data_IF_367823714069
#
_entry.id   IF_367823714069
#
_cell.length_a   1.000
_cell.length_b   1.000
_cell.length_c   1.000
_cell.angle_alpha   90.00
_cell.angle_beta   90.00
_cell.angle_gamma   90.00
#
_symmetry.space_group_name_H-M   'P 1'
#
loop_
_entity.id
_entity.type
_entity.pdbx_description
1 polymer ?
#
# COMPACT_ATOMS: atom_id res chain seq x y z
N UNK A 1 1.57 6.85 29.26
CA UNK A 1 2.08 6.97 27.78
C UNK A 1 1.83 8.43 27.36
N UNK A 2 2.70 8.78 26.50
CA UNK A 2 2.64 9.90 25.81
C UNK A 2 3.86 9.92 24.61
N UNK A 3 2.83 9.82 23.45
CA UNK A 3 3.12 10.25 21.99
C UNK A 3 4.22 9.53 21.27
N UNK A 4 3.76 8.18 20.76
CA UNK A 4 4.25 7.15 19.75
C UNK A 4 3.36 7.97 18.66
N UNK A 5 4.62 9.02 17.89
CA UNK A 5 3.75 9.03 16.40
C UNK A 5 3.69 8.38 15.60
N UNK A 6 3.16 7.55 15.50
CA UNK A 6 2.89 6.94 14.54
C UNK A 6 2.39 7.21 13.05
N UNK A 7 3.33 7.14 12.05
CA UNK A 7 2.73 7.30 10.68
C UNK A 7 2.01 6.11 9.90
N UNK A 8 0.79 5.99 9.90
CA UNK A 8 0.33 4.71 9.33
C UNK A 8 1.04 4.84 7.68
N UNK A 9 1.09 3.75 7.01
CA UNK A 9 1.43 3.57 5.29
C UNK A 9 0.58 2.55 5.28
N UNK A 10 -0.81 2.98 5.12
CA UNK A 10 -2.19 2.42 5.40
C UNK A 10 -2.67 2.27 3.70
N UNK A 11 -3.15 1.00 3.24
CA UNK A 11 -3.99 0.96 1.50
C UNK A 11 -4.62 -0.35 2.25
N UNK A 12 -5.99 -0.21 0.49
CA UNK A 12 -6.17 -1.54 0.35
C UNK A 12 -5.46 -2.26 0.00
N UNK A 13 -5.50 -4.11 0.79
CA UNK A 13 -4.55 -5.11 0.23
C UNK A 13 -3.93 -4.83 -1.47
N UNK A 14 -2.19 -4.89 -1.97
CA UNK A 14 -2.49 -4.95 -2.88
C UNK A 14 -2.25 -3.56 -3.76
N UNK A 15 -2.15 -2.72 -2.93
CA UNK A 15 -2.30 -1.59 -3.85
C UNK A 15 -0.80 -0.72 -3.84
N UNK A 16 0.37 -2.02 -3.84
CA UNK A 16 1.52 -0.89 -3.69
C UNK A 16 2.04 0.02 -2.37
N UNK A 17 2.04 -0.98 -1.29
CA UNK A 17 2.14 -0.35 -0.21
C UNK A 17 4.34 -1.07 0.02
N UNK A 18 4.40 -2.00 -0.15
CA UNK A 18 5.64 -2.73 -0.83
C UNK A 18 6.92 -1.35 -1.59
N UNK A 19 5.79 -1.20 -2.31
CA UNK A 19 6.60 -0.34 -3.74
C UNK A 19 6.43 1.63 -2.60
N UNK A 20 5.90 1.64 -1.90
CA UNK A 20 5.73 2.95 -0.89
C UNK A 20 7.29 3.02 0.03
N UNK A 21 7.41 1.46 0.38
CA UNK A 21 8.06 1.56 1.33
C UNK A 21 9.68 1.04 0.93
N UNK A 22 9.62 0.92 -0.17
CA UNK A 22 10.81 0.94 -1.21
C UNK A 22 11.43 2.26 -1.54
N UNK A 23 10.54 3.49 -1.77
CA UNK A 23 11.04 4.44 -2.05
C UNK A 23 11.39 5.34 -0.76
N UNK A 24 10.84 4.50 0.07
CA UNK A 24 10.95 5.15 1.97
C UNK A 24 12.43 5.05 2.18
N UNK A 25 12.47 3.91 2.18
CA UNK A 25 14.09 3.72 2.33
C UNK A 25 14.74 4.15 0.95
N UNK A 26 14.67 4.04 -0.34
CA UNK A 26 16.04 4.01 -0.90
C UNK A 26 15.89 5.55 -1.20
N UNK A 27 14.92 6.03 -1.22
CA UNK A 27 15.34 7.88 -1.51
C UNK A 27 14.82 8.63 0.16
N UNK A 28 15.03 7.72 0.73
CA UNK A 28 14.91 9.00 2.36
C UNK A 28 15.53 8.52 3.45
N UNK A 29 16.02 6.97 3.37
CA UNK A 29 16.84 6.62 4.42
C UNK A 29 15.84 6.13 5.60
N UNK A 30 14.37 5.90 5.19
CA UNK A 30 13.41 5.84 6.57
C UNK A 30 12.74 4.21 6.37
N UNK A 31 13.15 3.60 7.27
CA UNK A 31 12.86 2.28 7.83
C UNK A 31 11.43 2.24 8.39
N UNK A 32 10.46 0.95 7.77
CA UNK A 32 9.28 0.71 8.04
C UNK A 32 8.54 -0.55 8.52
N UNK A 33 8.25 -0.80 9.52
CA UNK A 33 7.83 -2.22 9.98
C UNK A 33 6.06 -2.24 9.66
N UNK A 34 5.52 -3.12 9.82
CA UNK A 34 4.27 -3.94 9.46
C UNK A 34 3.67 -4.29 10.78
N UNK A 35 2.58 -3.73 10.62
CA UNK A 35 1.59 -4.71 12.51
C UNK A 35 1.52 -5.84 12.13
N UNK A 36 1.91 -7.06 10.89
CA UNK A 36 1.56 -7.83 10.88
C UNK A 36 3.36 -8.73 10.51
N UNK A 37 3.40 -9.59 11.85
CA UNK A 37 4.59 -10.17 11.65
C UNK A 37 4.79 -11.01 10.32
N UNK A 38 6.51 -11.53 10.26
CA UNK A 38 6.36 -11.93 8.67
C UNK A 38 5.75 -11.50 7.46
N UNK A 39 5.86 -9.87 7.58
CA UNK A 39 5.09 -9.45 6.77
C UNK A 39 5.23 -9.66 5.40
N UNK A 40 6.92 -10.29 4.86
CA UNK A 40 7.07 -10.20 3.65
C UNK A 40 7.68 -11.81 3.45
N UNK A 41 7.40 -12.48 4.56
CA UNK A 41 7.71 -14.36 4.40
C UNK A 41 8.80 -14.42 4.51
N UNK A 42 9.68 -13.71 5.29
CA UNK A 42 11.13 -14.07 5.73
C UNK A 42 12.16 -14.07 4.41
N UNK A 43 11.69 -13.17 3.82
CA UNK A 43 12.71 -13.04 1.98
C UNK A 43 13.50 -11.44 2.57
N UNK A 44 14.59 -12.04 3.02
CA UNK A 44 15.56 -11.46 3.68
C UNK A 44 15.91 -10.10 2.60
N UNK A 45 16.16 -10.54 1.07
CA UNK A 45 16.63 -9.81 0.49
C UNK A 45 15.41 -8.70 0.00
N UNK A 46 13.83 -8.90 -0.06
CA UNK A 46 12.96 -7.86 -0.10
C UNK A 46 13.08 -7.36 1.10
N UNK A 47 13.14 -7.76 2.81
CA UNK A 47 13.04 -7.38 3.34
C UNK A 47 14.24 -6.03 3.83
N UNK A 48 15.51 -6.25 3.10
CA UNK A 48 16.26 -5.32 2.69
C UNK A 48 16.38 -3.87 1.75
N UNK A 49 15.54 -4.76 0.53
CA UNK A 49 15.25 -3.08 -0.27
C UNK A 49 13.88 -2.61 0.03
N UNK A 50 13.28 -2.84 1.07
CA UNK A 50 12.20 -2.00 1.53
C UNK A 50 12.69 -1.75 2.92
N UNK A 51 13.68 -1.46 3.33
CA UNK A 51 14.51 -1.10 4.94
C UNK A 51 12.98 -1.62 6.04
N UNK A 52 12.74 -3.12 5.84
CA UNK A 52 12.03 -3.61 6.91
C UNK A 52 12.58 -3.40 8.40
N UNK A 53 11.74 -2.86 9.31
CA UNK A 53 11.40 -3.54 11.05
C UNK A 53 10.80 -4.70 10.84
N UNK A 54 11.47 -5.75 11.34
CA UNK A 54 10.62 -6.89 11.68
C UNK A 54 10.25 -6.92 13.45
N UNK A 55 9.40 -7.70 13.57
CA UNK A 55 9.17 -7.49 14.80
C UNK A 55 10.00 -8.50 16.16
N UNK A 56 10.60 -7.93 17.06
CA UNK A 56 11.14 -9.08 18.32
C UNK A 56 10.62 -10.43 18.46
N UNK A 57 11.52 -11.14 19.08
CA UNK A 57 10.75 -12.31 19.69
C UNK A 57 9.50 -11.99 20.62
N UNK A 58 9.14 -10.63 21.40
CA UNK A 58 8.72 -10.97 22.25
C UNK A 58 7.16 -9.97 21.58
N UNK A 59 7.27 -10.33 19.93
CA UNK A 59 6.61 -9.17 19.13
C UNK A 59 6.25 -7.90 19.26
N UNK A 60 7.09 -7.33 19.57
CA UNK A 60 7.25 -5.68 19.78
C UNK A 60 8.12 -5.15 18.73
N UNK A 61 7.21 -4.39 18.24
CA UNK A 61 8.04 -3.42 16.83
C UNK A 61 9.20 -2.44 17.50
N UNK A 62 10.42 -2.38 17.59
CA UNK A 62 11.43 -1.29 18.18
C UNK A 62 11.88 -0.70 17.08
N UNK A 63 11.57 1.14 17.25
CA UNK A 63 12.02 1.90 16.38
C UNK A 63 12.95 2.22 16.83
N UNK A 64 14.53 3.04 16.00
CA UNK A 64 15.49 3.32 16.65
C UNK A 64 15.01 5.15 17.22
N UNK A 65 15.94 5.03 17.90
CA UNK A 65 15.41 6.61 19.08
C UNK A 65 15.56 7.78 17.96
N UNK A 66 14.48 8.41 18.20
CA UNK A 66 14.28 9.48 17.54
C UNK A 66 14.34 9.36 16.16
N UNK A 67 13.72 8.27 15.59
CA UNK A 67 13.07 7.83 14.48
C UNK A 67 11.29 8.25 14.11
N UNK A 68 11.25 8.49 12.67
CA UNK A 68 9.42 8.03 12.65
C UNK A 68 9.04 6.89 12.38
N UNK A 69 8.22 6.84 13.11
CA UNK A 69 7.63 5.61 13.42
C UNK A 69 6.87 5.27 11.65
N UNK A 70 7.01 4.57 11.10
CA UNK A 70 6.24 4.28 9.96
C UNK A 70 5.85 2.82 10.10
N UNK A 71 4.45 2.66 9.97
CA UNK A 71 3.68 1.67 10.04
C UNK A 71 3.06 1.33 8.95
N UNK A 72 3.48 -0.08 8.36
CA UNK A 72 2.11 -0.28 7.74
C UNK A 72 0.82 -1.56 8.12
N UNK A 73 -0.02 -1.08 7.58
CA UNK A 73 -1.16 -1.81 7.98
C UNK A 73 -2.30 -2.21 6.53
N UNK A 74 -3.16 -3.07 6.77
CA UNK A 74 -3.95 -2.95 5.63
C UNK A 74 -5.36 -2.76 6.58
N UNK A 75 -5.60 -2.84 7.64
CA UNK A 75 -6.82 -2.20 8.64
C UNK A 75 -7.68 -1.12 8.36
N UNK A 76 -8.81 -0.66 8.76
CA UNK A 76 -9.57 0.09 8.87
C UNK A 76 -8.58 1.18 9.42
N UNK A 77 -9.18 2.88 9.09
CA UNK A 77 -8.78 3.51 10.55
C UNK A 77 -9.13 3.05 11.70
N UNK A 78 -7.95 3.60 12.65
CA UNK A 78 -8.20 3.56 14.36
C UNK A 78 -8.46 4.18 14.97
N UNK A 79 -7.42 5.50 14.72
CA UNK A 79 -7.00 6.58 15.22
C UNK A 79 -7.04 7.55 14.39
N UNK A 80 -6.56 8.95 14.25
CA UNK A 80 -6.68 10.05 13.95
C UNK A 80 -4.45 10.40 13.89
N UNK A 81 -4.50 9.47 14.11
CA UNK A 81 -2.26 9.56 14.08
C UNK A 81 -2.34 9.93 12.11
N UNK A 82 -1.50 10.65 11.79
CA UNK A 82 -0.62 10.91 10.27
C UNK A 82 -0.63 9.48 9.60
N UNK A 83 -0.97 9.52 8.49
CA UNK A 83 -1.12 8.77 7.54
C UNK A 83 -0.44 8.65 6.03
N UNK A 84 -0.04 8.27 5.63
CA UNK A 84 0.22 8.10 3.87
C UNK A 84 -0.70 7.15 3.07
N UNK A 85 -1.67 7.50 2.87
CA UNK A 85 -2.65 6.67 2.18
C UNK A 85 -2.36 6.50 0.70
N UNK A 86 -2.00 4.80 0.28
CA UNK A 86 -2.27 4.16 -1.24
C UNK A 86 -3.19 4.08 -1.67
N UNK A 87 -3.32 5.04 -2.84
CA UNK A 87 -4.54 4.02 -3.78
C UNK A 87 -4.51 3.59 -4.72
N UNK A 88 -4.78 2.18 -5.27
CA UNK A 88 -4.40 2.19 -6.66
C UNK A 88 -5.94 1.72 -7.50
N UNK A 89 -6.40 1.76 -8.32
CA UNK A 89 -6.97 0.80 -9.67
C UNK A 89 -7.82 -0.19 -8.47
N UNK A 90 -8.94 -0.24 -7.90
CA UNK A 90 -9.21 -1.04 -7.44
C UNK A 90 -9.20 -2.84 -7.97
N UNK A 91 -9.80 -2.10 -9.44
CA UNK A 91 -9.93 -3.33 -10.71
C UNK A 91 -8.55 -4.52 -10.31
N UNK A 92 -7.51 -3.67 -10.72
CA UNK A 92 -6.19 -4.08 -10.35
C UNK A 92 -5.74 -4.65 -9.39
N UNK A 93 -6.25 -3.78 -7.88
CA UNK A 93 -6.28 -4.23 -6.56
C UNK A 93 -6.68 -5.57 -5.94
N UNK A 94 -8.12 -5.37 -6.73
CA UNK A 94 -8.79 -6.99 -6.56
C UNK A 94 -8.49 -8.22 -7.13
N UNK A 95 -7.97 -7.70 -8.10
CA UNK A 95 -7.50 -8.88 -9.10
C UNK A 95 -5.97 -9.53 -8.57
N UNK A 96 -5.26 -8.36 -8.00
CA UNK A 96 -4.01 -8.67 -7.69
C UNK A 96 -3.90 -9.51 -6.03
N UNK A 97 -5.05 -9.17 -5.34
CA UNK A 97 -5.79 -9.94 -4.05
C UNK A 97 -5.86 -11.33 -4.46
N UNK A 98 -6.50 -11.28 -5.45
CA UNK A 98 -7.56 -13.00 -5.99
C UNK A 98 -5.70 -13.66 -6.42
N UNK A 99 -5.51 -13.64 -6.89
CA UNK A 99 -3.97 -14.02 -6.92
C UNK A 99 -3.01 -14.25 -6.01
N UNK A 100 -2.69 -13.41 -5.08
CA UNK A 100 -2.32 -13.03 -4.09
C UNK A 100 -2.31 -13.98 -2.86
N UNK A 101 -3.72 -14.62 -2.96
CA UNK A 101 -4.32 -16.12 -2.18
C UNK A 101 -4.39 -16.99 -3.31
N UNK A 102 -3.52 -17.04 -4.17
CA UNK A 102 -3.41 -18.20 -5.35
C UNK A 102 -4.69 -18.30 -5.30
N UNK A 103 -5.87 -18.22 -5.85
CA UNK A 103 -6.72 -18.18 -6.55
C UNK A 103 -7.84 -18.62 -5.56
N UNK A 104 -7.44 -19.03 -4.11
CA UNK A 104 -8.45 -19.59 -3.60
C UNK A 104 -9.59 -19.54 -2.66
N UNK A 105 -10.21 -18.36 -3.24
CA UNK A 105 -11.43 -17.84 -3.48
C UNK A 105 -11.82 -17.53 -4.76
N UNK A 106 -13.32 -17.14 -5.03
CA UNK A 106 -13.68 -16.70 -6.37
C UNK A 106 -13.46 -15.13 -6.20
N UNK A 107 -13.03 -14.44 -7.28
CA UNK A 107 -13.18 -13.67 -7.93
C UNK A 107 -13.89 -12.43 -7.47
N UNK A 108 -14.86 -13.08 -7.35
CA UNK A 108 -16.45 -12.17 -7.48
C UNK A 108 -16.20 -12.12 -5.17
N UNK A 109 -15.88 -12.68 -4.78
CA UNK A 109 -15.86 -13.11 -3.24
C UNK A 109 -14.91 -11.76 -2.58
N UNK A 110 -14.21 -11.47 -3.59
CA UNK A 110 -13.27 -10.34 -3.80
C UNK A 110 -13.31 -8.84 -3.73
N UNK A 111 -14.21 -9.06 -5.17
CA UNK A 111 -15.01 -7.73 -5.67
C UNK A 111 -16.32 -7.60 -4.36
N UNK A 112 -16.87 -8.98 -3.58
CA UNK A 112 -17.93 -8.48 -2.54
C UNK A 112 -17.44 -8.02 -1.20
N UNK A 113 -15.72 -7.89 -1.54
CA UNK A 113 -15.27 -8.13 -0.01
C UNK A 113 -15.63 -9.04 0.98
N UNK A 114 -16.35 -10.00 0.82
CA UNK A 114 -16.20 -10.95 1.56
C UNK A 114 -15.22 -11.77 2.18
N UNK A 115 -14.18 -10.73 2.51
CA UNK A 115 -13.11 -11.57 3.07
C UNK A 115 -12.64 -10.29 4.82
N UNK A 116 -11.42 -10.39 4.96
CA UNK A 116 -11.34 -9.46 6.05
C UNK A 116 -11.71 -7.93 6.21
N UNK A 117 -11.26 -7.47 4.85
CA UNK A 117 -10.54 -6.32 4.82
C UNK A 117 -11.55 -5.39 3.73
N UNK A 118 -13.04 -6.23 3.44
CA UNK A 118 -14.40 -5.40 2.87
C UNK A 118 -14.00 -5.00 1.51
N UNK A 119 -14.49 -4.48 1.19
CA UNK A 119 -14.85 -3.52 -0.30
C UNK A 119 -13.75 -3.00 -0.38
N UNK A 120 -13.11 -2.73 -1.88
CA UNK A 120 -12.11 -1.62 -1.78
C UNK A 120 -12.54 -0.33 -1.62
N UNK A 121 -13.65 0.18 -1.81
CA UNK A 121 -14.22 1.26 -1.48
C UNK A 121 -14.77 1.59 -0.51
N UNK A 122 -14.78 0.74 0.70
CA UNK A 122 -14.86 0.81 2.11
C UNK A 122 -14.16 0.80 2.54
N UNK A 123 -13.21 0.38 2.02
CA UNK A 123 -11.92 0.73 2.93
C UNK A 123 -10.83 1.90 2.56
N UNK A 124 -11.32 2.42 1.08
CA UNK A 124 -10.90 3.98 0.91
C UNK A 124 -11.96 4.60 1.97
N UNK A 125 -12.92 4.86 2.12
CA UNK A 125 -13.92 5.29 3.00
C UNK A 125 -13.53 5.52 4.60
N UNK A 126 -13.15 4.19 4.84
CA UNK A 126 -12.63 3.92 6.24
C UNK A 126 -11.68 5.32 6.64
N UNK A 127 -10.76 4.93 6.03
CA UNK A 127 -9.51 6.25 5.78
C UNK A 127 -9.62 7.41 5.03
N UNK A 128 -10.75 7.69 4.85
CA UNK A 128 -11.35 9.41 4.30
C UNK A 128 -10.32 9.87 4.07
N UNK A 129 -9.53 9.37 3.12
CA UNK A 129 -7.75 9.99 2.92
C UNK A 129 -8.08 11.43 2.12
N UNK A 130 -9.19 12.08 1.66
CA UNK A 130 -9.11 13.05 0.97
C UNK A 130 -9.60 14.28 1.61
N UNK A 131 -10.21 14.16 3.06
CA UNK A 131 -10.28 15.24 4.40
C UNK A 131 -9.95 14.83 5.39
N UNK A 132 -9.17 13.86 5.42
CA UNK A 132 -8.52 13.19 7.06
C UNK A 132 -7.09 14.03 7.03
N UNK A 133 -7.46 14.75 8.73
CA UNK A 133 -6.21 15.42 8.48
C UNK A 133 -4.64 14.64 8.68
N UNK A 134 -3.70 15.36 8.38
CA UNK A 134 -2.21 15.38 8.33
C UNK A 134 -2.17 13.66 7.74
N UNK A 135 -2.90 13.24 6.32
CA UNK A 135 -2.79 12.66 5.23
C UNK A 135 -2.78 12.91 4.22
N UNK A 136 -1.58 12.34 3.97
CA UNK A 136 -0.69 12.52 2.22
C UNK A 136 -1.49 10.91 1.32
N UNK A 137 -2.23 11.17 0.58
CA UNK A 137 -3.20 10.37 -0.26
C UNK A 137 -2.08 10.78 -1.90
N UNK A 138 -1.55 9.48 -1.67
CA UNK A 138 -0.82 8.62 -3.21
C UNK A 138 -1.47 7.54 -4.38
N UNK A 139 -1.73 7.70 -5.29
CA UNK A 139 -2.06 7.09 -6.39
C UNK A 139 -1.18 5.86 -6.95
N UNK A 140 -0.74 4.59 -6.86
CA UNK A 140 0.28 4.13 -7.29
C UNK A 140 0.64 4.10 -8.51
N UNK A 141 -0.56 5.02 -9.60
CA UNK A 141 -0.28 4.72 -10.45
C UNK A 141 0.91 6.12 -10.90
N UNK A 142 0.58 7.09 -10.30
CA UNK A 142 1.81 8.05 -9.98
C UNK A 142 2.83 7.78 -9.83
N UNK A 143 3.10 6.93 -8.41
CA UNK A 143 3.90 6.32 -7.70
C UNK A 143 5.17 5.44 -9.21
N UNK A 144 4.58 5.17 -9.96
CA UNK A 144 5.23 4.29 -10.76
C UNK A 144 5.69 5.04 -11.80
N UNK A 145 4.82 6.01 -12.45
CA UNK A 145 5.05 6.97 -13.14
C UNK A 145 5.74 8.26 -13.71
N UNK A 146 5.66 8.57 -11.79
CA UNK A 146 6.12 10.10 -11.75
C UNK A 146 6.82 9.91 -10.67
N UNK A 147 7.52 9.35 -10.21
CA UNK A 147 9.00 9.61 -8.75
C UNK A 147 9.21 11.06 -8.26
N UNK A 148 9.69 11.66 -9.04
CA UNK A 148 9.95 13.00 -8.77
C UNK A 148 9.08 13.98 -8.02
N UNK A 149 7.81 14.00 -8.49
CA UNK A 149 6.60 14.63 -7.93
C UNK A 149 6.13 13.83 -6.56
N UNK A 150 6.34 12.66 -6.51
CA UNK A 150 5.71 11.92 -5.60
C UNK A 150 7.06 11.91 -4.32
N UNK A 151 8.47 11.99 -4.62
CA UNK A 151 9.26 12.30 -4.08
C UNK A 151 8.89 13.62 -3.15
N UNK A 152 8.88 14.43 -3.56
CA UNK A 152 8.60 16.07 -3.45
C UNK A 152 7.36 15.90 -2.35
N UNK A 153 6.37 15.56 -2.48
CA UNK A 153 5.27 15.15 -1.89
C UNK A 153 5.66 14.78 -0.24
N UNK A 154 6.19 13.18 -0.57
CA UNK A 154 6.75 12.64 0.55
C UNK A 154 7.37 13.68 1.32
N UNK A 155 8.51 13.70 0.99
CA UNK A 155 9.44 15.01 1.45
C UNK A 155 8.48 16.37 2.06
N UNK A 156 7.79 16.81 1.91
CA UNK A 156 7.11 17.55 2.16
C UNK A 156 6.29 17.33 3.56
N UNK A 157 5.65 15.99 3.43
CA UNK A 157 4.58 15.42 4.03
C UNK A 157 5.83 14.76 5.33
N UNK A 158 6.95 14.60 5.33
CA UNK A 158 6.99 13.77 6.16
C UNK A 158 8.69 14.84 6.94
N UNK A 159 8.42 15.96 6.26
CA UNK A 159 9.39 16.96 6.58
C UNK A 159 10.73 16.64 6.53
N UNK A 160 11.19 16.12 5.29
CA UNK A 160 12.31 15.07 5.02
C UNK A 160 13.13 15.36 3.90
N UNK A 161 14.29 15.21 3.37
CA UNK A 161 15.03 15.58 3.11
C UNK A 161 15.15 14.44 1.62
N UNK A 162 15.18 14.63 0.62
CA UNK A 162 15.49 13.42 -0.56
C UNK A 162 16.93 13.23 -0.70
N UNK A 163 17.39 12.18 -0.15
CA UNK A 163 18.75 11.69 0.08
C UNK A 163 19.14 10.98 -1.16
N UNK A 164 18.32 9.99 -2.43
CA UNK A 164 18.09 9.41 -3.93
C UNK A 164 16.76 10.06 -4.31
N UNK A 165 17.10 10.09 -5.93
CA UNK A 165 15.81 10.16 -6.64
C UNK A 165 15.77 8.81 -7.55
N UNK A 166 16.72 7.96 -7.49
CA UNK A 166 16.44 6.67 -8.11
C UNK A 166 16.20 5.09 -6.93
N UNK A 167 15.40 4.50 -7.37
CA UNK A 167 15.01 3.35 -6.67
C UNK A 167 15.14 2.17 -7.70
N UNK A 168 15.91 0.83 -7.15
CA UNK A 168 16.24 -0.01 -8.23
C UNK A 168 14.95 -0.39 -8.93
N UNK A 169 15.88 -1.12 -10.29
CA UNK A 169 14.52 -1.35 -10.95
C UNK A 169 13.67 -2.39 -10.57
N UNK A 170 12.40 -2.30 -10.65
CA UNK A 170 11.54 -2.93 -10.22
C UNK A 170 11.12 -4.68 -10.81
N UNK A 171 11.85 -4.72 -11.53
CA UNK A 171 11.95 -6.30 -12.56
C UNK A 171 13.51 -6.97 -11.51
N UNK A 172 14.18 -5.92 -11.06
CA UNK A 172 15.26 -6.51 -10.05
C UNK A 172 14.40 -7.19 -8.96
N UNK A 173 13.75 -6.12 -8.08
CA UNK A 173 12.81 -6.46 -6.88
C UNK A 173 11.89 -7.87 -7.33
N UNK A 174 10.82 -7.41 -8.40
CA UNK A 174 10.12 -8.59 -9.06
C UNK A 174 11.12 -9.98 -8.65
N UNK A 175 11.87 -10.04 -9.61
CA UNK A 175 12.91 -11.47 -9.22
C UNK A 175 13.53 -11.29 -7.85
N UNK A 176 13.62 -11.39 -7.17
CA UNK A 176 14.11 -11.28 -5.99
C UNK A 176 13.04 -11.82 -5.03
N UNK A 177 11.66 -11.67 -5.53
CA UNK A 177 10.47 -11.72 -4.73
C UNK A 177 9.53 -12.82 -5.07
N UNK A 178 9.35 -12.63 -6.63
CA UNK A 178 8.48 -13.39 -7.12
C UNK A 178 6.77 -13.64 -6.83
N UNK A 179 6.35 -12.59 -5.41
CA UNK A 179 5.22 -12.97 -4.96
C UNK A 179 4.60 -11.44 -4.72
N UNK A 180 5.46 -10.57 -3.98
CA UNK A 180 4.66 -9.15 -3.64
C UNK A 180 4.74 -8.24 -4.50
N UNK A 181 5.80 -7.99 -5.36
CA UNK A 181 5.84 -6.92 -6.99
C UNK A 181 6.20 -7.88 -8.46
N UNK A 182 4.82 -7.90 -8.98
CA UNK A 182 4.49 -8.20 -10.13
C UNK A 182 4.63 -6.84 -11.12
N UNK A 183 4.78 -7.51 -12.22
CA UNK A 183 4.19 -6.28 -13.67
C UNK A 183 2.88 -6.74 -13.63
N UNK A 184 2.19 -5.36 -13.82
CA UNK A 184 1.46 -5.28 -14.19
C UNK A 184 0.10 -6.43 -14.79
N UNK A 185 -0.30 -6.84 -14.00
CA UNK A 185 -1.41 -7.46 -13.75
C UNK A 185 -2.80 -7.26 -14.65
N UNK A 186 -2.91 -7.07 -15.79
CA UNK A 186 -4.37 -6.35 -16.62
C UNK A 186 -5.65 -7.02 -16.09
N UNK A 187 -6.13 -6.25 -15.18
CA UNK A 187 -7.33 -6.87 -15.02
C UNK A 187 -8.69 -7.14 -15.76
N UNK A 188 -7.88 -6.41 -16.93
CA UNK A 188 -9.05 -6.51 -18.47
C UNK A 188 -9.33 -8.03 -18.83
N UNK A 189 -7.99 -9.00 -18.25
CA UNK A 189 -8.38 -9.89 -18.77
C UNK A 189 -8.38 -10.78 -17.83
N UNK A 190 -9.03 -10.51 -16.54
CA UNK A 190 -9.29 -11.19 -15.76
C UNK A 190 -10.42 -11.23 -15.11
N UNK A 191 -11.29 -10.08 -15.60
CA UNK A 191 -12.40 -9.49 -14.89
C UNK A 191 -13.52 -9.49 -16.46
N UNK A 192 -14.33 -10.72 -16.05
CA UNK A 192 -15.86 -10.86 -17.23
C UNK A 192 -16.37 -9.63 -16.79
N UNK A 193 -16.84 -9.33 -18.20
CA UNK A 193 -18.43 -8.05 -18.38
C UNK A 193 -19.51 -8.56 -17.01
N UNK A 194 -19.51 -9.18 -16.71
CA UNK A 194 -20.30 -9.59 -15.31
C UNK A 194 -19.73 -8.73 -13.64
N UNK A 195 -18.68 -9.33 -14.25
CA UNK A 195 -17.93 -9.08 -12.77
C UNK A 195 -17.09 -7.45 -12.64
N UNK A 196 -16.86 -7.12 -14.65
CA UNK A 196 -16.83 -5.58 -13.74
C UNK A 196 -18.01 -4.31 -13.27
N UNK A 197 -18.80 -5.12 -14.47
CA UNK A 197 -20.00 -4.70 -14.25
C UNK A 197 -20.47 -4.30 -13.10
N UNK A 198 -20.15 -5.90 -12.00
CA UNK A 198 -20.66 -5.52 -10.35
C UNK A 198 -19.43 -5.16 -9.88
N UNK A 199 -18.21 -4.89 -9.66
CA UNK A 199 -17.17 -4.36 -9.49
C UNK A 199 -17.46 -2.98 -9.49
N UNK A 200 -17.78 -2.34 -10.84
CA UNK A 200 -18.14 -0.98 -10.96
C UNK A 200 -19.68 -0.31 -10.48
N UNK A 201 -20.81 -1.31 -9.88
CA UNK A 201 -21.70 -0.82 -9.38
C UNK A 201 -21.12 -0.87 -7.76
N UNK A 202 -20.12 -1.45 -7.22
CA UNK A 202 -19.93 -1.49 -5.69
C UNK A 202 -19.24 -0.33 -5.71
N UNK A 203 -18.37 0.04 -6.53
CA UNK A 203 -17.19 1.34 -5.81
C UNK A 203 -17.37 2.17 -6.91
N UNK A 204 -18.85 2.44 -7.90
CA UNK A 204 -18.81 3.64 -8.49
C UNK A 204 -18.44 4.78 -8.23
N UNK A 205 -19.18 5.21 -7.33
CA UNK A 205 -18.94 6.88 -6.27
C UNK A 205 -16.99 7.09 -6.11
N UNK A 206 -16.50 6.08 -5.60
CA UNK A 206 -15.29 6.19 -5.50
C UNK A 206 -13.79 5.90 -6.90
N UNK A 207 -14.53 5.27 -7.42
CA UNK A 207 -13.83 5.25 -9.10
C UNK A 207 -13.96 6.53 -10.00
N UNK A 208 -14.89 7.08 -9.51
CA UNK A 208 -15.50 8.33 -10.62
C UNK A 208 -14.45 9.60 -9.54
N UNK A 209 -14.85 9.39 -8.11
CA UNK A 209 -13.44 10.47 -7.42
C UNK A 209 -12.51 10.18 -7.43
N UNK A 210 -11.96 9.00 -7.89
CA UNK A 210 -10.54 9.02 -8.47
C UNK A 210 -9.97 9.38 -9.85
N UNK A 211 -11.11 9.19 -10.78
CA UNK A 211 -11.34 9.55 -12.27
C UNK A 211 -10.70 7.80 -13.04
N UNK A 212 -11.07 7.15 -12.41
CA UNK A 212 -10.51 5.68 -12.56
C UNK A 212 -12.24 5.45 -13.67
N UNK A 213 -13.11 5.80 -13.84
CA UNK A 213 -13.97 5.76 -14.73
C UNK A 213 -14.81 7.74 -14.85
N UNK A 214 -15.49 7.61 -15.83
CA UNK A 214 -15.87 8.64 -16.64
C UNK A 214 -17.61 9.20 -15.60
#
# INVERSE_FOLDING_TARGET
MKDTNIVWLASYPRSGNTFLRTILWQCFGLRSASIYPNDLGGNKKLEEYVGHIEHDLDKQIRFPQNSIMLVKTHEYARDMNPAIYVVRDGRAACVSLWKFYNKSYPLEAIIDGQHRFGTWANHVQSWHPWDRPNTLLLKYEDMVNNLPVILNRISVFLKREITSESIPDRNIIAGADGRWVKTEASWKSELSDDLLGRFNRINEDTLRRFGYID
#
